data_IF_667275583626
#
_entry.id   IF_667275583626
#
_cell.length_a   1.000
_cell.length_b   1.000
_cell.length_c   1.000
_cell.angle_alpha   90.00
_cell.angle_beta   90.00
_cell.angle_gamma   90.00
#
_symmetry.space_group_name_H-M   'P 1'
#
loop_
_entity.id
_entity.type
_entity.pdbx_description
1 polymer ?
#
# COMPACT_ATOMS: atom_id res chain seq x y z
N UNK A 1 5.62 -19.04 10.29
CA UNK A 1 6.02 -17.62 9.99
C UNK A 1 4.77 -16.93 9.00
N UNK A 2 4.49 -17.34 8.18
CA UNK A 2 4.40 -16.56 6.86
C UNK A 2 2.75 -16.51 6.93
N UNK A 3 1.47 -17.18 7.45
CA UNK A 3 0.15 -16.80 7.97
C UNK A 3 0.20 -15.85 8.89
N UNK A 4 1.51 -14.81 9.21
CA UNK A 4 1.12 -13.50 10.19
C UNK A 4 1.59 -12.61 8.57
N UNK A 5 2.37 -12.65 7.93
CA UNK A 5 2.62 -11.93 6.60
C UNK A 5 1.17 -11.75 6.24
N UNK A 6 0.27 -12.32 5.40
CA UNK A 6 -0.99 -11.64 5.22
C UNK A 6 -1.85 -10.82 6.18
N UNK A 7 -1.69 -10.62 7.42
CA UNK A 7 -2.05 -10.09 8.33
C UNK A 7 -1.38 -8.66 8.42
N UNK A 8 -0.42 -8.72 8.67
CA UNK A 8 0.79 -7.21 8.17
C UNK A 8 0.32 -7.05 7.10
N UNK A 9 0.41 -7.26 5.80
CA UNK A 9 0.72 -6.90 4.64
C UNK A 9 -0.87 -5.93 4.61
N UNK A 10 -2.48 -6.52 4.85
CA UNK A 10 -3.34 -5.96 5.26
C UNK A 10 -4.12 -5.07 5.76
N UNK A 11 -3.09 -5.17 7.09
CA UNK A 11 -2.90 -3.39 7.99
C UNK A 11 -1.67 -2.68 7.51
N UNK A 12 -0.80 -2.93 6.52
CA UNK A 12 0.09 -1.95 6.09
C UNK A 12 -0.31 -1.42 5.19
N UNK A 13 -1.71 -2.07 4.01
CA UNK A 13 -2.14 -1.68 3.58
C UNK A 13 -3.46 -0.21 3.21
N UNK A 14 -3.99 -0.48 4.72
CA UNK A 14 -4.44 0.71 5.40
C UNK A 14 -3.87 1.86 5.81
N UNK A 15 -2.53 1.36 6.18
CA UNK A 15 -1.59 2.28 6.79
C UNK A 15 -1.22 3.14 5.41
N UNK A 16 -1.31 2.51 4.30
CA UNK A 16 -0.61 3.30 2.80
C UNK A 16 -1.40 4.43 2.31
N UNK A 17 -2.60 3.97 2.64
CA UNK A 17 -4.10 4.68 1.95
C UNK A 17 -4.34 5.76 3.13
N UNK A 18 -4.14 5.90 4.49
CA UNK A 18 -4.37 6.69 5.45
C UNK A 18 -3.07 7.52 4.81
N UNK A 19 -1.61 6.96 4.97
CA UNK A 19 -0.54 7.99 4.90
C UNK A 19 -0.71 8.84 3.13
N UNK A 20 -1.31 8.30 2.22
CA UNK A 20 -1.40 9.16 0.75
C UNK A 20 -2.50 9.76 1.02
N UNK A 21 -3.61 9.75 2.26
CA UNK A 21 -4.71 10.31 2.04
C UNK A 21 -4.34 11.72 2.79
N UNK A 22 -3.81 11.37 3.77
CA UNK A 22 -3.01 12.50 4.55
C UNK A 22 -1.85 13.51 3.88
N UNK A 23 -1.22 12.99 3.02
CA UNK A 23 -0.24 13.95 2.56
C UNK A 23 -1.15 14.40 1.30
N UNK A 24 -2.01 14.02 0.51
CA UNK A 24 -2.77 14.52 -0.31
C UNK A 24 -3.44 15.72 0.03
N UNK A 25 -4.24 15.66 0.92
CA UNK A 25 -4.92 16.73 1.75
C UNK A 25 -4.42 17.86 2.42
N UNK A 26 -3.56 17.48 3.30
CA UNK A 26 -2.62 18.75 3.84
C UNK A 26 -1.57 19.17 2.84
N UNK A 27 -1.38 19.08 1.88
CA UNK A 27 -0.76 19.44 0.33
C UNK A 27 1.06 19.54 1.49
N UNK A 28 1.11 18.22 1.75
CA UNK A 28 2.28 18.15 2.63
C UNK A 28 3.43 18.90 2.38
N UNK A 29 4.52 20.00 2.64
CA UNK A 29 5.46 20.27 2.21
C UNK A 29 6.78 19.96 1.70
N UNK A 30 7.19 19.75 0.22
CA UNK A 30 8.07 19.18 -0.37
C UNK A 30 8.99 19.56 0.50
N UNK A 31 9.03 20.29 1.27
CA UNK A 31 10.47 21.18 1.87
C UNK A 31 10.83 20.68 3.44
N UNK A 32 10.45 19.87 3.54
CA UNK A 32 10.68 18.79 4.92
C UNK A 32 11.34 17.98 4.52
N UNK A 33 10.90 17.15 3.08
CA UNK A 33 12.20 15.97 2.82
C UNK A 33 12.22 15.87 1.21
N UNK A 34 13.73 16.25 0.96
CA UNK A 34 14.03 16.43 -0.37
C UNK A 34 12.99 15.54 -1.30
N UNK A 35 12.66 14.34 -1.10
CA UNK A 35 11.78 13.88 -1.99
C UNK A 35 10.15 14.37 -2.06
N UNK A 36 9.78 14.54 -2.67
CA UNK A 36 7.80 14.85 -2.09
C UNK A 36 7.10 13.83 -2.12
N UNK A 37 6.17 14.21 -0.58
CA UNK A 37 5.95 12.89 -0.15
C UNK A 37 5.08 12.01 -0.62
N UNK A 38 4.65 12.07 -1.69
CA UNK A 38 4.06 11.45 -2.98
C UNK A 38 4.59 10.22 -3.83
N UNK A 39 6.36 10.46 -3.58
CA UNK A 39 6.86 9.17 -3.89
C UNK A 39 7.38 8.26 -3.08
N UNK A 40 7.58 8.47 -1.39
CA UNK A 40 7.23 7.93 -0.04
C UNK A 40 5.91 6.99 -0.12
N UNK A 41 4.93 7.24 -0.70
CA UNK A 41 3.92 6.62 -0.19
C UNK A 41 3.66 5.97 -1.25
N UNK A 42 4.13 6.17 -2.40
CA UNK A 42 4.03 5.34 -3.58
C UNK A 42 5.45 4.01 -3.67
N UNK A 43 6.48 3.93 -2.97
CA UNK A 43 7.26 3.12 -2.90
C UNK A 43 6.38 2.47 -1.70
N UNK A 44 5.72 2.82 -0.30
CA UNK A 44 5.11 1.85 0.78
C UNK A 44 4.43 1.01 -0.34
N UNK A 45 3.54 1.35 -1.20
CA UNK A 45 2.22 1.18 -1.54
C UNK A 45 2.35 0.04 -2.81
N UNK A 46 3.66 -0.24 -3.27
CA UNK A 46 4.43 -0.63 -4.29
C UNK A 46 5.43 -2.18 -3.01
N UNK A 47 5.73 -1.75 -1.89
CA UNK A 47 6.10 -2.85 -0.68
C UNK A 47 4.92 -3.33 -0.53
N UNK A 48 3.88 -2.79 0.12
CA UNK A 48 2.78 -3.65 -0.01
C UNK A 48 2.17 -3.98 -0.44
N UNK A 49 2.03 -3.86 -2.07
CA UNK A 49 1.49 -4.75 -2.92
C UNK A 49 2.58 -5.81 -3.13
N UNK A 50 3.38 -5.95 -3.09
CA UNK A 50 4.75 -7.12 -3.06
C UNK A 50 4.13 -8.52 -1.87
N UNK A 51 4.28 -7.49 -0.64
CA UNK A 51 3.83 -8.40 0.97
C UNK A 51 2.51 -8.86 0.28
N UNK A 52 1.53 -8.25 0.20
CA UNK A 52 0.11 -8.81 -0.25
C UNK A 52 0.27 -10.33 -1.12
N UNK A 53 0.98 -9.65 -2.22
CA UNK A 53 1.12 -11.32 -3.48
C UNK A 53 2.23 -12.30 -2.00
N UNK A 54 2.78 -12.03 -1.85
CA UNK A 54 3.56 -13.52 -1.04
C UNK A 54 2.98 -13.49 -0.15
N UNK A 55 1.71 -12.42 0.90
CA UNK A 55 0.66 -13.16 1.64
C UNK A 55 -0.12 -14.37 0.89
N UNK A 56 -0.36 -14.24 -0.17
CA UNK A 56 -1.45 -14.65 -1.21
C UNK A 56 -0.94 -16.44 -1.33
N UNK A 57 -0.19 -16.68 -1.62
CA UNK A 57 0.47 -17.51 -1.81
C UNK A 57 0.70 -18.52 -0.77
N UNK A 58 0.84 -17.95 0.93
CA UNK A 58 1.22 -18.74 1.60
C UNK A 58 -0.34 -18.73 2.42
N UNK A 59 -1.43 -18.98 1.61
CA UNK A 59 -2.66 -18.83 2.33
C UNK A 59 -2.91 -20.57 2.57
N UNK A 60 -3.85 -20.83 3.77
CA UNK A 60 -4.45 -21.74 3.80
C UNK A 60 -5.68 -21.83 4.08
N UNK A 61 -6.30 -20.58 4.16
CA UNK A 61 -7.61 -20.56 4.86
C UNK A 61 -8.00 -19.34 4.16
N UNK A 62 -9.39 -20.05 3.59
CA UNK A 62 -10.21 -18.72 2.87
C UNK A 62 -10.36 -17.76 3.16
N UNK A 63 -10.60 -17.47 4.27
CA UNK A 63 -10.70 -16.03 4.91
C UNK A 63 -9.21 -14.83 5.04
N UNK A 64 -8.02 -15.68 5.10
CA UNK A 64 -6.48 -15.25 4.89
C UNK A 64 -6.63 -14.96 3.02
N UNK A 65 -6.98 -15.79 2.24
CA UNK A 65 -6.90 -15.62 0.71
C UNK A 65 -7.57 -14.13 0.87
N UNK A 66 -9.25 -14.12 0.79
CA UNK A 66 -10.10 -13.06 0.64
C UNK A 66 -9.04 -11.35 1.14
N UNK A 67 -8.56 -11.58 2.39
CA UNK A 67 -8.01 -10.60 3.26
C UNK A 67 -6.87 -9.80 2.04
N UNK A 68 -5.99 -11.19 1.84
CA UNK A 68 -4.80 -11.20 0.98
C UNK A 68 -5.40 -10.56 -0.88
N UNK A 69 -6.20 -10.84 -1.17
CA UNK A 69 -6.84 -10.59 -2.00
C UNK A 69 -7.92 -8.87 -2.40
N UNK A 70 -8.13 -8.70 -1.59
CA UNK A 70 -8.36 -7.05 -0.51
C UNK A 70 -7.20 -6.15 -0.65
N UNK A 71 -6.18 -6.83 -0.41
CA UNK A 71 -4.80 -6.04 0.16
C UNK A 71 -4.65 -5.85 -0.72
N UNK A 72 -4.10 -7.01 -2.03
CA UNK A 72 -3.76 -6.22 -3.57
C UNK A 72 -5.06 -5.45 -3.71
N UNK A 73 -6.01 -5.50 -4.52
CA UNK A 73 -6.58 -4.36 -5.45
C UNK A 73 -6.30 -3.31 -5.04
N UNK A 74 -6.35 -3.15 -3.19
CA UNK A 74 -6.50 -1.37 -2.70
C UNK A 74 -4.81 -1.20 -2.94
N UNK A 75 -3.86 -1.68 -2.91
CA UNK A 75 -2.49 -1.21 -2.98
C UNK A 75 -2.21 -1.08 -4.24
N UNK A 76 -2.62 -1.65 -5.21
CA UNK A 76 -2.50 -1.63 -6.74
C UNK A 76 -3.72 -0.30 -7.48
N UNK A 77 -4.96 -0.29 -6.79
CA UNK A 77 -5.57 0.82 -7.10
C UNK A 77 -4.91 2.38 -6.60
N UNK A 78 -4.24 2.23 -5.83
CA UNK A 78 -3.36 3.46 -5.13
C UNK A 78 -2.45 3.52 -5.79
N UNK A 79 -1.57 2.84 -6.21
CA UNK A 79 -0.09 2.79 -7.12
C UNK A 79 -0.90 3.36 -8.36
N UNK A 80 -1.56 2.81 -9.33
CA UNK A 80 -2.55 3.41 -10.34
C UNK A 80 -2.50 4.78 -9.93
N UNK A 81 -3.07 5.31 -8.69
CA UNK A 81 -3.88 6.87 -8.71
C UNK A 81 -2.46 7.84 -8.91
N UNK A 82 -1.34 7.29 -7.48
CA UNK A 82 -0.43 7.70 -7.35
C UNK A 82 0.08 8.25 -8.12
N UNK A 83 0.18 7.29 -9.66
CA UNK A 83 1.32 7.04 -10.98
C UNK A 83 0.49 8.16 -12.07
N UNK A 84 -0.73 8.23 -12.00
CA UNK A 84 -1.72 9.10 -12.65
C UNK A 84 -1.21 10.80 -12.04
N UNK A 85 -0.94 10.92 -10.88
CA UNK A 85 -0.74 12.03 -10.07
C UNK A 85 0.78 12.40 -10.47
N UNK A 86 1.35 11.36 -10.26
CA UNK A 86 2.67 11.50 -10.94
C UNK A 86 2.85 12.10 -12.21
N UNK A 87 2.57 11.84 -13.10
CA UNK A 87 3.02 11.82 -14.47
C UNK A 87 2.12 12.57 -15.02
N UNK A 88 0.80 13.07 -14.53
CA UNK A 88 0.30 13.92 -15.30
C UNK A 88 0.03 15.08 -14.08
#
# INVERSE_FOLDING_TARGET
MTVRINLYSFLLAFISILLFTFVYLFDFPATITAIHPLYITFILSLITFYLSIIGLFSVKDWKSGVRSLLSIIISLGLIAVQLSIIIF
#
